data_IF_415052904072
#
_entry.id   IF_415052904072
#
_cell.length_a   1.000
_cell.length_b   1.000
_cell.length_c   1.000
_cell.angle_alpha   90.00
_cell.angle_beta   90.00
_cell.angle_gamma   90.00
#
_symmetry.space_group_name_H-M   'P 1'
#
loop_
_entity.id
_entity.type
_entity.pdbx_description
1 polymer ?
#
# COMPACT_ATOMS: atom_id res chain seq x y z
N UNK A 1 94.35 -19.86 4.19
CA UNK A 1 93.79 -19.40 2.73
C UNK A 1 92.24 -18.03 3.43
N UNK A 2 92.69 -17.21 3.27
CA UNK A 2 92.13 -16.58 2.00
C UNK A 2 90.60 -16.66 2.24
N UNK A 3 89.51 -15.62 2.43
CA UNK A 3 89.74 -14.19 2.01
C UNK A 3 88.55 -13.61 2.40
N UNK A 4 88.30 -12.13 1.95
CA UNK A 4 87.70 -11.02 2.05
C UNK A 4 86.24 -11.21 1.65
N UNK A 5 85.26 -10.09 1.88
CA UNK A 5 84.18 -8.98 1.88
C UNK A 5 83.37 -9.39 0.74
N UNK A 6 82.14 -9.41 0.53
CA UNK A 6 81.20 -8.13 0.73
C UNK A 6 79.88 -8.27 0.98
N UNK A 7 79.28 -7.18 1.01
CA UNK A 7 77.85 -6.50 1.51
C UNK A 7 76.78 -6.63 -0.14
N UNK A 8 75.54 -6.83 0.56
CA UNK A 8 74.78 -6.66 -0.32
C UNK A 8 73.77 -7.54 -1.18
N UNK A 9 72.82 -7.64 -1.81
CA UNK A 9 71.34 -6.44 -1.43
C UNK A 9 70.24 -6.87 -0.43
N UNK A 10 69.35 -5.65 -0.05
CA UNK A 10 67.95 -5.99 0.38
C UNK A 10 66.44 -6.20 -0.80
N UNK A 11 66.15 -7.63 -0.43
CA UNK A 11 64.82 -7.69 -1.47
C UNK A 11 63.67 -7.01 -0.99
N UNK A 12 63.41 -5.56 -1.79
CA UNK A 12 61.95 -4.91 -1.55
C UNK A 12 60.88 -6.67 -1.66
N UNK A 13 60.03 -6.99 -1.20
CA UNK A 13 58.70 -7.22 -1.25
C UNK A 13 57.58 -6.13 -0.70
N UNK A 14 57.32 -5.76 -2.11
CA UNK A 14 56.15 -5.22 -2.15
C UNK A 14 54.75 -5.54 -1.41
N UNK A 15 54.37 -5.16 -0.58
CA UNK A 15 53.03 -5.48 0.45
C UNK A 15 51.99 -4.88 -0.17
N UNK A 16 51.44 -5.12 -1.54
CA UNK A 16 49.86 -4.95 -1.83
C UNK A 16 49.27 -4.80 -1.01
N UNK A 17 48.84 -3.57 0.17
CA UNK A 17 47.63 -3.63 0.72
C UNK A 17 46.20 -3.19 -0.02
N UNK A 18 45.70 -4.45 -0.80
CA UNK A 18 44.45 -4.49 -0.60
C UNK A 18 43.84 -4.37 0.69
N UNK A 19 43.61 -2.61 1.18
CA UNK A 19 42.66 -2.96 1.99
C UNK A 19 41.10 -3.85 1.32
N UNK A 20 40.48 -4.57 2.50
CA UNK A 20 39.75 -5.33 2.11
C UNK A 20 38.52 -4.21 2.98
N UNK A 21 37.68 -3.42 2.32
CA UNK A 21 36.44 -2.55 2.29
C UNK A 21 35.58 -3.37 3.41
N UNK A 22 35.50 -3.67 4.91
CA UNK A 22 34.65 -3.64 5.95
C UNK A 22 33.09 -4.18 5.01
N UNK A 23 32.50 -5.28 4.95
CA UNK A 23 31.00 -4.84 4.46
C UNK A 23 30.43 -3.87 4.83
N UNK A 24 29.99 -2.38 4.73
CA UNK A 24 28.83 -1.75 4.66
C UNK A 24 27.86 -2.13 5.61
N UNK A 25 27.63 -1.20 6.96
CA UNK A 25 26.46 -1.72 7.30
C UNK A 25 25.22 -1.93 7.10
N UNK A 26 24.35 -3.08 6.92
CA UNK A 26 23.73 -3.37 6.20
C UNK A 26 22.79 -2.20 6.60
N UNK A 27 22.18 -1.17 5.96
CA UNK A 27 21.38 -0.05 5.96
C UNK A 27 19.97 -0.86 6.70
N UNK A 28 19.25 0.10 7.55
CA UNK A 28 18.05 -0.55 8.13
C UNK A 28 17.06 -0.94 6.99
N UNK A 29 16.41 -2.00 6.91
CA UNK A 29 15.98 -2.09 5.78
C UNK A 29 14.31 -1.62 6.09
N UNK A 30 13.21 -0.91 5.56
CA UNK A 30 11.56 -1.38 5.50
C UNK A 30 11.05 -2.63 5.03
N UNK A 31 10.17 -2.55 5.48
CA UNK A 31 9.21 -4.29 5.20
C UNK A 31 8.42 -3.56 4.83
N UNK A 32 7.74 -3.58 3.37
CA UNK A 32 6.43 -3.61 3.46
C UNK A 32 5.28 -4.43 3.57
N UNK A 33 4.18 -4.68 4.42
CA UNK A 33 3.67 -6.04 5.28
C UNK A 33 2.52 -5.43 4.50
N UNK A 34 1.68 -6.38 3.73
CA UNK A 34 0.05 -6.91 3.94
C UNK A 34 -0.13 -7.56 4.81
N UNK A 35 -1.43 -6.76 5.58
CA UNK A 35 -2.39 -7.70 7.10
C UNK A 35 -3.40 -8.10 6.65
N UNK A 36 -3.72 -9.20 5.65
CA UNK A 36 -5.21 -9.46 5.68
C UNK A 36 -6.04 -10.33 6.55
N UNK A 37 -7.32 -9.72 7.30
CA UNK A 37 -7.96 -10.17 8.14
C UNK A 37 -9.17 -11.75 7.56
N UNK A 38 -8.68 -12.63 8.02
CA UNK A 38 -8.97 -14.22 7.35
C UNK A 38 -10.86 -14.58 7.57
N UNK A 39 -11.04 -15.07 6.72
CA UNK A 39 -12.49 -15.59 7.00
C UNK A 39 -13.66 -14.30 6.58
N UNK A 40 -13.37 -13.28 6.42
CA UNK A 40 -14.32 -11.64 6.11
C UNK A 40 -14.44 -11.79 5.15
N UNK A 41 -15.39 -11.66 4.34
CA UNK A 41 -15.78 -11.25 2.73
C UNK A 41 -16.67 -9.54 2.67
N UNK A 42 -16.88 -8.64 1.63
CA UNK A 42 -15.30 -8.79 1.05
C UNK A 42 -14.59 -8.60 2.15
N UNK A 43 -12.50 -8.86 1.44
CA UNK A 43 -11.77 -8.93 2.37
C UNK A 43 -11.45 -7.14 3.29
N UNK A 44 -10.97 -7.88 4.10
CA UNK A 44 -10.16 -6.14 5.25
C UNK A 44 -9.08 -6.69 5.06
N UNK A 45 -8.31 -5.16 5.15
CA UNK A 45 -7.09 -5.63 4.92
C UNK A 45 -5.95 -3.78 4.94
N UNK A 46 -4.83 -3.88 5.38
CA UNK A 46 -3.91 -3.01 5.68
C UNK A 46 -2.58 -3.48 5.19
N UNK A 47 -1.78 -2.45 4.56
CA UNK A 47 -0.94 -2.59 3.92
C UNK A 47 0.30 -1.30 4.72
N UNK A 48 1.08 -1.66 5.24
CA UNK A 48 2.06 -0.65 6.23
C UNK A 48 3.19 -1.41 6.03
N UNK A 49 4.56 0.08 6.20
CA UNK A 49 5.34 -0.14 6.30
C UNK A 49 6.35 -0.05 7.70
N UNK A 50 7.36 -1.23 8.19
CA UNK A 50 7.87 -1.42 9.35
C UNK A 50 9.12 -1.35 9.28
N UNK A 51 9.85 -1.05 10.19
CA UNK A 51 11.36 -1.19 10.24
C UNK A 51 11.80 -2.62 10.72
N UNK A 52 12.71 -3.40 9.62
CA UNK A 52 13.25 -4.74 9.90
C UNK A 52 13.92 -4.75 11.25
N UNK A 53 13.82 -4.05 11.80
CA UNK A 53 14.21 -4.04 13.47
C UNK A 53 13.11 -3.73 14.72
N UNK A 54 11.98 -3.81 14.00
CA UNK A 54 10.88 -3.73 15.02
C UNK A 54 10.90 -5.02 15.53
N UNK A 55 10.46 -5.49 16.64
CA UNK A 55 10.33 -6.81 16.94
C UNK A 55 8.25 -7.13 16.62
N UNK A 56 8.25 -8.57 16.98
CA UNK A 56 7.08 -8.70 17.05
C UNK A 56 5.91 -8.08 17.95
N UNK A 57 6.34 -7.54 19.12
CA UNK A 57 5.31 -7.42 20.10
C UNK A 57 5.18 -5.76 18.83
N UNK A 58 6.23 -4.78 18.61
CA UNK A 58 6.09 -3.68 17.68
C UNK A 58 4.84 -3.53 16.43
N UNK A 59 5.19 -5.35 16.14
CA UNK A 59 4.51 -5.09 14.63
C UNK A 59 2.46 -5.53 15.76
N UNK A 60 2.86 -6.10 16.62
CA UNK A 60 1.25 -6.11 17.19
C UNK A 60 0.80 -5.05 17.98
N UNK A 61 1.26 -4.15 18.34
CA UNK A 61 1.16 -2.66 18.88
C UNK A 61 0.41 -2.01 17.64
N UNK A 62 0.84 -2.05 16.57
CA UNK A 62 0.91 -1.56 14.99
C UNK A 62 -0.59 -1.68 14.75
N UNK A 63 -1.05 -3.49 14.55
CA UNK A 63 -2.17 -4.33 14.35
C UNK A 63 -3.10 -3.49 15.03
N UNK A 64 -2.73 -3.37 16.77
CA UNK A 64 -3.89 -3.29 17.66
C UNK A 64 -4.58 -1.91 16.90
N UNK A 65 -3.47 -0.85 16.86
CA UNK A 65 -3.87 0.76 16.23
C UNK A 65 -5.12 0.71 15.06
N UNK A 66 -3.94 -0.22 14.38
CA UNK A 66 -5.06 0.09 12.41
C UNK A 66 -6.06 -0.66 12.69
N UNK A 67 -6.24 -1.37 13.74
CA UNK A 67 -7.41 -1.98 14.00
C UNK A 67 -8.33 -1.15 14.48
N UNK A 68 -7.95 -0.60 15.21
CA UNK A 68 -8.86 0.44 16.27
C UNK A 68 -9.30 -0.58 17.37
N UNK A 69 -8.93 -1.71 18.05
CA UNK A 69 -8.74 -2.47 18.99
C UNK A 69 -7.90 -1.60 19.91
N UNK A 70 -8.66 -1.96 21.09
CA UNK A 70 -7.49 -1.58 22.43
C UNK A 70 -6.95 -2.58 23.29
N UNK A 71 -6.10 -3.32 22.69
CA UNK A 71 -5.49 -4.31 23.20
C UNK A 71 -5.80 -5.32 24.56
N UNK A 72 -6.88 -5.47 24.69
CA UNK A 72 -7.64 -6.02 25.96
C UNK A 72 -7.18 -7.50 25.93
N UNK A 73 -7.08 -8.52 24.67
CA UNK A 73 -7.27 -9.59 24.85
C UNK A 73 -5.64 -10.19 24.20
N UNK A 74 -5.60 -11.77 24.44
CA UNK A 74 -4.33 -12.57 24.08
C UNK A 74 -3.94 -12.52 22.82
N UNK A 75 -2.93 -12.84 22.38
CA UNK A 75 -2.44 -12.79 20.89
C UNK A 75 -1.33 -13.73 21.06
N UNK A 76 -1.01 -13.83 19.66
CA UNK A 76 0.29 -14.68 19.57
C UNK A 76 0.57 -14.71 17.67
N UNK A 77 1.76 -14.90 17.23
CA UNK A 77 2.26 -14.73 16.16
C UNK A 77 2.63 -16.56 15.95
N UNK A 78 2.14 -16.90 14.67
CA UNK A 78 2.74 -18.34 14.09
C UNK A 78 3.32 -18.35 12.81
N UNK A 79 4.82 -18.43 12.45
CA UNK A 79 5.24 -18.57 11.47
C UNK A 79 5.09 -19.92 10.62
N UNK A 80 5.03 -20.10 9.35
CA UNK A 80 5.32 -21.37 8.58
C UNK A 80 5.79 -22.40 9.04
N UNK A 81 6.61 -22.31 9.38
CA UNK A 81 7.53 -23.35 10.02
C UNK A 81 6.84 -24.05 11.34
N UNK A 82 5.67 -23.17 12.17
CA UNK A 82 5.06 -23.80 13.23
C UNK A 82 5.63 -23.15 14.51
N UNK A 83 6.88 -22.25 14.19
CA UNK A 83 7.63 -21.91 15.39
C UNK A 83 6.23 -20.63 16.01
N UNK A 84 6.07 -20.25 17.35
CA UNK A 84 5.45 -19.26 17.77
C UNK A 84 6.06 -18.56 18.68
N UNK A 85 5.50 -17.60 18.35
CA UNK A 85 6.10 -16.14 18.84
C UNK A 85 4.87 -15.39 20.23
N UNK A 86 5.43 -15.60 21.32
CA UNK A 86 4.37 -15.00 22.21
C UNK A 86 4.20 -14.08 22.83
N UNK A 87 3.40 -13.65 23.51
CA UNK A 87 3.29 -12.49 24.09
C UNK A 87 4.06 -12.45 25.68
N UNK A 88 4.12 -11.29 26.21
CA UNK A 88 5.21 -11.44 27.49
C UNK A 88 3.99 -10.36 28.60
N UNK A 89 3.86 -10.97 29.60
CA UNK A 89 2.95 -10.65 30.74
C UNK A 89 3.98 -9.33 31.21
N UNK A 90 3.88 -7.69 31.25
CA UNK A 90 4.08 -6.99 32.01
C UNK A 90 4.09 -6.61 33.42
N UNK A 91 3.00 -7.22 33.65
CA UNK A 91 2.81 -6.67 35.17
C UNK A 91 3.98 -6.63 36.53
N UNK A 92 4.05 -5.92 36.92
CA UNK A 92 5.05 -5.64 37.93
C UNK A 92 5.16 -6.26 38.89
N UNK A 93 4.63 -7.22 39.23
CA UNK A 93 5.23 -8.68 40.13
C UNK A 93 5.93 -10.01 39.32
N UNK A 94 6.46 -9.88 38.58
CA UNK A 94 7.69 -10.53 38.24
C UNK A 94 6.73 -12.18 37.31
N UNK A 95 6.69 -11.53 36.03
CA UNK A 95 6.87 -12.93 34.66
C UNK A 95 6.12 -13.91 34.95
N UNK A 96 4.25 -13.87 34.78
CA UNK A 96 3.47 -14.50 34.55
C UNK A 96 3.86 -14.85 32.97
N UNK A 97 4.29 -15.23 32.36
CA UNK A 97 4.50 -15.98 31.26
C UNK A 97 3.11 -16.90 30.59
N UNK A 98 1.94 -16.53 30.37
CA UNK A 98 0.58 -16.95 29.81
C UNK A 98 0.80 -18.11 28.65
N UNK A 99 2.31 -17.93 28.24
CA UNK A 99 2.35 -18.84 26.77
C UNK A 99 3.41 -19.23 26.31
N UNK A 100 4.33 -19.45 27.25
CA UNK A 100 5.64 -20.20 27.03
C UNK A 100 5.57 -21.69 27.17
N UNK A 101 4.86 -22.63 26.52
CA UNK A 101 3.90 -23.66 27.70
C UNK A 101 5.19 -24.47 26.57
N UNK A 102 6.01 -24.07 25.74
CA UNK A 102 7.28 -25.13 24.71
C UNK A 102 8.96 -24.50 25.14
N UNK A 103 9.97 -25.20 25.25
CA UNK A 103 11.31 -24.72 25.00
C UNK A 103 11.46 -24.33 24.04
N UNK A 104 10.68 -23.70 22.75
CA UNK A 104 10.68 -23.45 20.96
C UNK A 104 10.13 -22.57 21.25
N UNK A 105 8.92 -22.12 21.74
CA UNK A 105 8.05 -20.42 21.62
C UNK A 105 9.32 -19.14 21.96
N UNK A 106 8.62 -18.63 21.03
CA UNK A 106 9.94 -17.08 20.75
C UNK A 106 9.36 -15.79 21.80
N UNK A 107 9.96 -15.04 22.43
CA UNK A 107 9.44 -13.96 23.07
C UNK A 107 9.07 -12.82 21.89
N UNK A 108 8.36 -12.18 21.99
CA UNK A 108 7.50 -10.78 21.01
C UNK A 108 8.55 -9.53 20.87
N UNK A 109 8.67 -9.16 22.39
CA UNK A 109 9.63 -7.66 22.69
C UNK A 109 10.61 -7.93 22.38
N UNK A 110 11.45 -9.36 21.92
CA UNK A 110 12.89 -9.76 21.35
C UNK A 110 13.33 -10.37 19.94
N UNK A 111 11.99 -10.88 19.48
CA UNK A 111 12.11 -11.88 18.45
C UNK A 111 11.75 -10.34 17.23
N UNK A 112 12.37 -10.28 16.20
CA UNK A 112 12.64 -9.22 15.35
C UNK A 112 12.10 -9.56 14.10
N UNK A 113 10.93 -8.42 13.45
CA UNK A 113 10.73 -9.14 12.18
C UNK A 113 11.65 -9.51 11.18
N UNK A 114 12.42 -8.77 11.01
CA UNK A 114 13.78 -9.30 9.63
C UNK A 114 14.19 -10.96 10.07
N UNK A 115 14.16 -11.76 11.43
CA UNK A 115 14.17 -13.03 11.39
C UNK A 115 13.21 -13.96 11.07
N UNK A 116 12.04 -13.35 10.42
CA UNK A 116 11.23 -14.40 9.53
C UNK A 116 10.42 -13.49 8.36
N UNK A 117 10.92 -12.12 8.09
CA UNK A 117 10.57 -11.85 6.85
C UNK A 117 11.78 -10.70 6.11
N UNK A 118 12.40 -11.76 5.73
CA UNK A 118 13.65 -12.23 5.14
C UNK A 118 13.68 -11.42 3.45
N UNK A 119 12.20 -12.48 3.16
CA UNK A 119 12.49 -12.35 1.61
C UNK A 119 11.00 -12.83 1.01
N UNK A 120 10.65 -11.38 -0.03
CA UNK A 120 9.46 -11.38 0.12
C UNK A 120 8.71 -12.92 -0.59
N UNK A 121 7.14 -12.60 -0.14
CA UNK A 121 6.30 -13.59 0.17
C UNK A 121 6.54 -14.28 1.40
N UNK A 122 7.40 -13.88 1.88
CA UNK A 122 7.53 -14.61 3.66
C UNK A 122 6.02 -14.16 4.19
N UNK A 123 5.74 -15.08 5.38
CA UNK A 123 4.31 -14.92 5.95
C UNK A 123 4.73 -15.36 7.50
N UNK A 124 3.63 -14.59 7.72
CA UNK A 124 3.28 -15.03 9.16
C UNK A 124 1.77 -15.00 9.47
N UNK A 125 1.30 -15.76 10.19
CA UNK A 125 -0.22 -15.58 10.95
C UNK A 125 -0.23 -14.78 12.27
N UNK A 126 -1.22 -13.78 12.34
CA UNK A 126 -1.18 -13.48 13.41
C UNK A 126 -2.83 -13.59 14.35
N UNK A 127 -2.85 -14.08 15.52
CA UNK A 127 -4.11 -14.57 16.21
C UNK A 127 -4.16 -13.49 17.40
N UNK A 128 -5.10 -12.96 17.42
CA UNK A 128 -6.34 -11.79 18.25
C UNK A 128 -7.14 -12.07 19.21
N UNK A 129 -7.28 -12.20 20.33
CA UNK A 129 -8.43 -12.81 21.28
C UNK A 129 -8.76 -14.00 20.98
N UNK A 130 -8.38 -15.11 21.81
CA UNK A 130 -8.53 -16.21 21.80
C UNK A 130 -9.63 -17.06 21.70
N UNK A 131 -10.61 -16.26 22.36
CA UNK A 131 -12.01 -16.48 21.96
C UNK A 131 -13.20 -16.34 20.55
N UNK A 132 -12.83 -14.92 20.47
CA UNK A 132 -13.11 -14.13 19.03
C UNK A 132 -12.37 -15.28 17.64
N UNK A 133 -10.82 -15.78 18.35
CA UNK A 133 -10.14 -15.59 16.72
C UNK A 133 -9.45 -15.06 15.56
N UNK A 134 -9.75 -13.50 16.06
CA UNK A 134 -9.61 -13.05 15.34
C UNK A 134 -7.77 -13.24 14.07
N UNK A 135 -7.96 -13.84 13.23
CA UNK A 135 -6.76 -14.33 12.39
C UNK A 135 -6.49 -13.40 11.34
N UNK A 136 -5.48 -12.84 11.16
CA UNK A 136 -4.72 -12.13 9.84
C UNK A 136 -3.78 -12.53 9.33
N UNK A 137 -3.48 -13.10 8.03
CA UNK A 137 -2.39 -13.39 7.22
C UNK A 137 -1.42 -11.97 7.31
N UNK A 138 -0.22 -12.23 7.52
CA UNK A 138 0.96 -11.15 7.25
C UNK A 138 1.55 -11.62 6.37
N UNK A 139 1.66 -10.77 5.37
CA UNK A 139 2.73 -10.77 3.99
C UNK A 139 3.66 -9.75 3.71
N UNK A 140 5.09 -10.32 3.59
CA UNK A 140 6.15 -9.45 3.60
C UNK A 140 6.22 -9.19 1.42
N UNK A 141 5.42 -7.93 1.45
CA UNK A 141 4.80 -7.68 -0.18
C UNK A 141 6.54 -6.92 -0.93
N UNK A 142 7.17 -6.10 -0.07
CA UNK A 142 8.51 -5.80 -0.49
C UNK A 142 9.54 -5.41 0.71
N UNK A 143 10.83 -5.02 0.20
CA UNK A 143 11.85 -4.63 1.38
C UNK A 143 12.75 -3.42 0.48
N UNK A 144 11.94 -2.40 0.92
CA UNK A 144 12.36 -1.36 0.72
C UNK A 144 13.86 -0.70 1.32
N UNK A 145 14.43 0.43 0.86
CA UNK A 145 15.31 1.57 1.82
C UNK A 145 14.47 2.13 2.64
N UNK A 146 15.11 2.39 3.67
CA UNK A 146 14.84 3.61 4.67
C UNK A 146 14.54 4.97 3.92
N UNK A 147 13.74 5.21 4.15
CA UNK A 147 13.33 6.75 3.65
C UNK A 147 14.25 8.20 4.31
N UNK A 148 14.47 8.94 4.14
CA UNK A 148 15.17 9.61 5.17
C UNK A 148 14.14 10.41 5.95
N UNK A 149 13.91 10.96 7.45
CA UNK A 149 12.94 12.15 7.89
C UNK A 149 11.78 11.27 8.26
N UNK A 150 11.45 10.06 7.58
CA UNK A 150 10.29 9.29 7.73
C UNK A 150 10.45 8.69 8.78
N UNK A 151 9.11 8.54 10.11
CA UNK A 151 8.90 7.51 11.18
C UNK A 151 7.50 6.74 10.62
N UNK A 152 8.36 5.83 11.38
CA UNK A 152 7.82 4.42 10.90
C UNK A 152 7.05 4.14 12.35
N UNK A 153 5.85 3.19 12.16
CA UNK A 153 5.05 2.09 11.19
C UNK A 153 4.08 3.60 10.10
N UNK A 154 3.99 3.11 9.31
CA UNK A 154 3.27 3.53 8.10
C UNK A 154 2.48 2.85 7.81
N UNK A 155 1.48 3.13 7.72
CA UNK A 155 -0.04 2.61 6.98
C UNK A 155 -0.36 3.26 6.05
N UNK A 156 0.12 2.49 4.74
CA UNK A 156 0.07 2.88 3.23
C UNK A 156 -1.59 3.17 2.86
N UNK A 157 -2.45 1.89 3.08
CA UNK A 157 -3.45 1.51 2.67
C UNK A 157 -4.03 0.65 2.81
N UNK A 158 -5.63 0.47 2.69
CA UNK A 158 -6.41 -0.61 3.15
C UNK A 158 -7.47 -0.49 2.52
N UNK A 159 -8.19 -1.62 3.33
CA UNK A 159 -9.73 -1.59 2.40
C UNK A 159 -10.92 -1.80 3.47
N UNK A 160 -11.79 -1.31 3.81
CA UNK A 160 -13.43 -1.75 4.98
C UNK A 160 -12.83 -1.44 5.98
N UNK A 161 -13.75 -1.03 6.95
CA UNK A 161 -13.72 -1.16 8.45
C UNK A 161 -13.39 -1.86 9.39
N UNK A 162 -12.03 -2.17 10.02
CA UNK A 162 -12.41 -3.26 11.20
C UNK A 162 -13.72 -3.82 12.27
N UNK A 163 -13.22 -4.87 12.30
CA UNK A 163 -14.24 -5.26 13.32
C UNK A 163 -14.38 -5.15 14.73
N UNK A 164 -15.30 -4.65 15.28
CA UNK A 164 -15.24 -3.58 16.43
C UNK A 164 -15.30 -4.52 17.27
N UNK A 165 -13.93 -4.71 18.41
CA UNK A 165 -13.72 -5.22 19.68
C UNK A 165 -14.98 -6.05 19.89
N UNK A 166 -14.97 -7.37 20.69
CA UNK A 166 -15.81 -7.76 20.53
C UNK A 166 -17.36 -7.86 20.41
N UNK A 167 -17.49 -7.86 18.93
CA UNK A 167 -18.67 -8.01 18.39
C UNK A 167 -18.75 -9.97 18.22
N UNK A 168 -18.48 -10.43 18.76
CA UNK A 168 -18.60 -12.09 18.80
C UNK A 168 -18.06 -12.65 17.86
N UNK A 169 -16.37 -12.45 17.63
CA UNK A 169 -15.31 -12.53 16.32
C UNK A 169 -16.36 -13.10 14.82
N UNK A 170 -15.84 -13.84 14.24
CA UNK A 170 -16.46 -13.62 12.52
C UNK A 170 -17.42 -13.79 12.41
N UNK A 171 -18.37 -14.66 13.12
CA UNK A 171 -19.53 -14.92 12.94
C UNK A 171 -20.42 -13.38 13.62
N UNK A 172 -20.08 -13.05 14.42
CA UNK A 172 -20.92 -12.39 14.54
C UNK A 172 -20.90 -10.91 14.11
N UNK A 173 -19.36 -10.48 13.52
CA UNK A 173 -19.23 -9.45 12.54
C UNK A 173 -19.69 -9.79 11.30
N UNK A 174 -20.03 -11.08 10.70
CA UNK A 174 -20.93 -11.49 9.46
C UNK A 174 -22.47 -11.14 9.70
N UNK A 175 -23.18 -11.54 10.78
CA UNK A 175 -24.07 -11.15 11.11
C UNK A 175 -24.05 -9.75 11.28
N UNK A 176 -23.72 -9.04 11.91
CA UNK A 176 -23.61 -7.21 11.92
C UNK A 176 -23.60 -6.42 10.77
N UNK A 177 -22.81 -7.24 9.46
CA UNK A 177 -22.64 -7.06 8.05
C UNK A 177 -24.33 -7.47 7.48
N UNK A 178 -24.27 -8.45 7.81
CA UNK A 178 -26.04 -8.76 7.20
C UNK A 178 -27.11 -7.95 7.39
N UNK A 179 -27.43 -7.55 8.76
CA UNK A 179 -27.89 -6.92 9.45
C UNK A 179 -28.15 -5.38 9.06
N UNK A 180 -26.75 -5.05 8.87
CA UNK A 180 -26.45 -3.46 8.52
C UNK A 180 -26.98 -3.39 6.99
N UNK A 181 -26.88 -4.47 5.63
CA UNK A 181 -26.69 -4.29 4.52
C UNK A 181 -28.71 -4.52 4.16
N UNK A 182 -29.71 -4.60 5.38
CA UNK A 182 -30.82 -4.74 5.41
C UNK A 182 -31.28 -4.22 6.77
N UNK A 183 -32.23 -2.64 5.89
CA UNK A 183 -32.57 -2.06 7.37
C UNK A 183 -34.25 -1.96 7.49
N UNK A 184 -34.78 -3.02 6.96
CA UNK A 184 -36.09 -3.73 7.56
C UNK A 184 -35.65 -4.81 8.40
N UNK A 185 -34.27 -5.45 8.55
CA UNK A 185 -33.96 -6.43 9.42
C UNK A 185 -34.40 -6.21 10.92
N UNK A 186 -34.87 -6.88 11.55
CA UNK A 186 -35.70 -6.85 13.37
C UNK A 186 -34.80 -6.62 13.93
N UNK A 187 -33.33 -7.08 13.88
CA UNK A 187 -32.31 -6.17 14.66
C UNK A 187 -31.47 -5.11 13.64
N UNK A 188 -32.25 -4.71 13.16
CA UNK A 188 -31.42 -3.30 12.81
C UNK A 188 -31.71 -2.09 13.45
N UNK A 189 -32.43 -1.61 14.38
CA UNK A 189 -32.38 -0.82 15.22
C UNK A 189 -31.83 -1.10 16.55
N UNK A 190 -31.43 -2.37 16.83
CA UNK A 190 -30.85 -2.89 17.96
C UNK A 190 -29.45 -2.62 17.56
N UNK A 191 -28.80 -2.68 16.42
CA UNK A 191 -27.48 -2.41 15.91
C UNK A 191 -27.12 -1.57 16.11
N UNK A 192 -28.11 -0.56 15.13
CA UNK A 192 -27.47 1.08 15.43
C UNK A 192 -27.45 1.38 16.83
N UNK A 193 -28.34 1.39 17.75
CA UNK A 193 -28.35 1.86 19.46
C UNK A 193 -26.81 1.13 19.75
N UNK A 194 -26.44 0.17 19.68
CA UNK A 194 -25.27 -0.71 19.78
C UNK A 194 -24.43 0.32 18.98
N UNK A 195 -24.10 0.59 17.57
CA UNK A 195 -23.16 0.77 17.68
C UNK A 195 -22.81 2.47 17.70
N UNK A 196 -24.20 3.43 17.96
CA UNK A 196 -23.94 4.31 18.78
C UNK A 196 -22.88 4.37 19.88
N UNK A 197 -23.37 3.42 21.01
CA UNK A 197 -22.21 3.55 22.56
C UNK A 197 -21.14 3.19 22.05
N UNK A 198 -20.91 1.78 20.58
CA UNK A 198 -19.43 1.17 20.65
C UNK A 198 -18.72 2.23 20.20
N UNK A 199 -19.19 2.54 18.75
CA UNK A 199 -18.83 3.68 17.74
C UNK A 199 -19.64 4.57 16.96
N UNK A 200 -19.42 5.32 17.32
CA UNK A 200 -20.39 6.21 17.04
C UNK A 200 -19.70 6.66 14.66
N UNK A 201 -20.73 6.96 14.04
CA UNK A 201 -20.74 6.68 12.54
C UNK A 201 -19.56 5.73 12.04
N UNK A 202 -19.99 4.79 12.77
CA UNK A 202 -19.47 3.11 12.06
C UNK A 202 -20.27 2.89 10.58
N UNK A 203 -19.13 2.96 9.75
CA UNK A 203 -19.61 2.04 8.86
C UNK A 203 -18.75 1.42 7.85
N UNK A 204 -18.84 -0.15 7.80
CA UNK A 204 -17.97 -0.96 7.33
C UNK A 204 -17.47 -1.09 6.47
N UNK A 205 -17.87 -0.39 5.37
CA UNK A 205 -17.70 0.36 4.24
C UNK A 205 -16.58 1.09 4.49
N UNK A 206 -16.26 2.22 5.28
CA UNK A 206 -15.59 2.95 5.32
C UNK A 206 -14.22 2.01 5.95
N UNK A 207 -13.23 2.52 5.08
CA UNK A 207 -11.60 2.76 5.40
C UNK A 207 -11.49 4.17 5.15
N UNK A 208 -11.30 4.63 6.63
CA UNK A 208 -10.99 5.95 6.44
C UNK A 208 -9.07 6.08 7.01
N UNK A 209 -8.09 5.93 6.17
CA UNK A 209 -6.86 5.98 6.43
C UNK A 209 -6.45 7.43 7.51
N UNK A 210 -7.46 8.15 7.64
CA UNK A 210 -7.21 9.34 8.38
C UNK A 210 -7.19 9.04 9.86
N UNK A 211 -7.38 7.54 10.37
CA UNK A 211 -7.30 6.95 11.68
C UNK A 211 -5.49 6.64 11.92
N UNK A 212 -5.21 6.32 10.51
CA UNK A 212 -3.63 6.71 10.22
C UNK A 212 -3.02 6.89 9.04
N UNK A 213 -2.83 8.06 8.58
CA UNK A 213 -2.32 8.75 7.60
C UNK A 213 -3.20 9.09 6.20
N UNK A 214 -2.98 10.54 6.70
CA UNK A 214 -4.05 11.33 5.48
C UNK A 214 -3.49 11.59 4.16
N UNK A 215 -3.80 10.85 3.00
CA UNK A 215 -2.96 10.98 1.72
C UNK A 215 -4.22 11.72 0.64
N UNK A 216 -3.35 12.73 0.70
CA UNK A 216 -3.72 14.20 -0.11
C UNK A 216 -5.36 15.20 -0.26
N UNK A 217 -4.79 16.14 0.77
CA UNK A 217 -6.09 16.97 1.56
C UNK A 217 -5.12 18.47 0.95
N UNK A 218 -5.92 19.07 -0.08
CA UNK A 218 -7.27 18.83 -1.09
C UNK A 218 -6.96 17.74 -2.21
N UNK A 219 -8.02 17.32 -2.52
CA UNK A 219 -8.23 16.36 -3.15
C UNK A 219 -7.77 16.57 -4.81
N UNK A 220 -6.54 15.88 -5.87
CA UNK A 220 -6.37 16.32 -6.89
C UNK A 220 -7.54 15.26 -7.76
N UNK A 221 -8.17 15.66 -8.88
CA UNK A 221 -9.18 15.01 -9.88
C UNK A 221 -9.18 15.42 -11.02
N UNK A 222 -9.86 14.69 -11.91
CA UNK A 222 -10.17 14.98 -13.32
C UNK A 222 -11.32 14.65 -13.28
N UNK A 223 -12.37 15.15 -14.73
CA UNK A 223 -13.55 15.29 -15.01
C UNK A 223 -13.31 14.59 -16.84
N UNK A 224 -13.21 13.90 -17.51
CA UNK A 224 -13.10 13.81 -18.78
C UNK A 224 -14.06 13.43 -19.06
N UNK A 225 -14.27 13.20 -20.82
CA UNK A 225 -15.61 13.41 -21.33
C UNK A 225 -14.83 11.70 -22.43
N UNK A 226 -15.21 10.75 -22.69
CA UNK A 226 -14.57 9.44 -23.11
C UNK A 226 -15.87 9.19 -24.23
N UNK A 227 -15.65 8.25 -25.47
CA UNK A 227 -16.67 7.34 -25.53
C UNK A 227 -17.35 6.26 -25.43
N UNK A 228 -18.06 5.96 -25.24
CA UNK A 228 -18.85 4.52 -24.93
C UNK A 228 -18.19 3.17 -25.85
N UNK A 229 -17.64 3.68 -26.97
CA UNK A 229 -16.77 2.77 -27.44
C UNK A 229 -15.46 2.63 -26.91
N UNK A 230 -14.89 3.36 -26.09
CA UNK A 230 -13.83 3.03 -26.17
C UNK A 230 -13.47 1.53 -25.09
N UNK A 231 -12.21 1.43 -25.04
CA UNK A 231 -12.14 -0.22 -24.27
C UNK A 231 -11.42 0.54 -22.71
N UNK A 232 -10.43 -0.38 -22.09
CA UNK A 232 -10.18 -0.34 -20.83
C UNK A 232 -9.02 0.15 -21.16
N UNK A 233 -8.18 -0.21 -22.57
CA UNK A 233 -6.71 0.19 -22.28
C UNK A 233 -7.09 1.41 -23.10
N UNK A 234 -7.79 1.88 -24.29
CA UNK A 234 -8.24 3.26 -23.93
C UNK A 234 -8.28 4.23 -23.01
N UNK A 235 -8.79 4.09 -21.97
CA UNK A 235 -9.28 4.60 -21.05
C UNK A 235 -8.22 4.79 -19.85
N UNK A 236 -7.06 3.76 -20.31
CA UNK A 236 -5.93 3.88 -19.34
C UNK A 236 -5.29 4.93 -19.95
N UNK A 237 -5.09 4.98 -21.06
CA UNK A 237 -4.56 5.83 -21.98
C UNK A 237 -4.92 7.66 -22.14
N UNK A 238 -6.04 7.44 -21.68
CA UNK A 238 -6.57 8.89 -21.55
C UNK A 238 -6.61 9.71 -20.12
N UNK A 239 -6.44 8.35 -19.29
CA UNK A 239 -5.77 8.68 -17.95
C UNK A 239 -4.50 9.62 -17.34
N UNK A 240 -3.91 8.36 -18.25
CA UNK A 240 -2.01 8.92 -18.73
C UNK A 240 -2.18 10.41 -18.78
N UNK A 241 -2.77 10.67 -19.90
CA UNK A 241 -3.20 11.83 -20.30
C UNK A 241 -3.38 13.02 -19.65
N UNK A 242 -4.58 12.46 -19.01
CA UNK A 242 -4.93 13.51 -18.07
C UNK A 242 -4.32 13.97 -16.77
N UNK A 243 -3.85 12.61 -16.11
CA UNK A 243 -2.91 12.68 -15.21
C UNK A 243 -1.09 13.25 -15.55
N UNK A 244 -0.80 13.26 -16.79
CA UNK A 244 0.24 13.98 -17.00
C UNK A 244 1.46 13.16 -16.75
N UNK A 245 1.24 11.83 -16.69
CA UNK A 245 1.86 10.43 -16.73
C UNK A 245 2.37 9.68 -17.57
N UNK A 246 3.49 9.30 -17.95
CA UNK A 246 4.58 8.92 -19.40
C UNK A 246 4.27 7.04 -19.49
N UNK A 247 3.06 6.24 -19.25
CA UNK A 247 2.76 5.36 -19.22
C UNK A 247 3.91 4.28 -18.60
N UNK A 248 5.29 4.66 -17.90
CA UNK A 248 6.21 3.65 -17.49
C UNK A 248 6.29 2.28 -16.39
N UNK A 249 4.79 2.40 -15.93
CA UNK A 249 4.37 1.20 -15.00
C UNK A 249 3.37 0.46 -15.23
N UNK A 250 3.19 -0.95 -14.60
CA UNK A 250 2.29 -1.59 -15.08
C UNK A 250 0.97 -1.16 -14.35
N UNK A 251 -0.21 -1.28 -14.91
CA UNK A 251 -1.32 -1.26 -14.55
C UNK A 251 -2.69 -1.88 -14.25
N UNK A 252 -3.85 -1.61 -13.81
CA UNK A 252 -4.64 -2.98 -13.60
C UNK A 252 -6.06 -1.96 -13.70
N UNK A 253 -7.25 -2.33 -14.22
CA UNK A 253 -8.62 -2.33 -13.72
C UNK A 253 -9.36 -3.50 -12.71
N UNK A 254 -10.33 -2.67 -11.70
CA UNK A 254 -10.75 -3.76 -10.85
C UNK A 254 -12.19 -3.38 -10.73
N UNK A 255 -13.33 -4.06 -11.08
CA UNK A 255 -14.85 -3.67 -11.23
C UNK A 255 -15.43 -3.76 -9.86
N UNK A 256 -16.20 -3.19 -9.54
CA UNK A 256 -17.46 -3.74 -7.89
C UNK A 256 -17.49 -5.49 -8.15
N UNK A 257 -17.75 -6.17 -9.52
CA UNK A 257 -17.85 -7.74 -8.82
C UNK A 257 -16.67 -8.06 -9.05
N UNK A 258 -15.78 -7.28 -8.98
CA UNK A 258 -14.00 -7.87 -8.58
C UNK A 258 -13.67 -8.55 -9.62
N UNK A 259 -14.52 -8.22 -11.08
CA UNK A 259 -13.39 -8.85 -12.14
C UNK A 259 -12.33 -7.99 -12.46
N UNK A 260 -10.74 -8.46 -12.93
CA UNK A 260 -9.88 -7.74 -13.14
C UNK A 260 -9.56 -7.66 -14.97
N UNK A 261 -8.85 -6.70 -15.10
CA UNK A 261 -8.99 -5.94 -16.42
C UNK A 261 -7.48 -5.74 -16.69
N UNK A 262 -6.52 -6.02 -17.49
CA UNK A 262 -5.33 -5.54 -17.31
C UNK A 262 -5.07 -6.12 -18.70
N UNK A 263 -3.46 -5.46 -19.24
CA UNK A 263 -2.83 -5.71 -20.18
C UNK A 263 -2.27 -7.03 -20.46
N UNK A 264 -3.14 -7.82 -20.97
CA UNK A 264 -2.79 -9.48 -21.77
C UNK A 264 -1.82 -9.45 -22.36
N UNK A 265 -0.22 -9.41 -22.70
CA UNK A 265 0.63 -9.51 -23.71
C UNK A 265 0.31 -11.17 -24.74
N UNK A 266 -0.37 -11.02 -25.52
CA UNK A 266 -0.55 -12.93 -25.74
C UNK A 266 1.08 -13.42 -25.61
N UNK A 267 2.32 -13.09 -25.71
CA UNK A 267 3.89 -13.51 -25.64
C UNK A 267 4.26 -13.49 -24.30
N UNK A 268 3.50 -13.35 -23.27
CA UNK A 268 4.01 -12.86 -21.99
C UNK A 268 3.82 -14.32 -21.18
N UNK A 269 4.34 -15.22 -21.28
CA UNK A 269 3.98 -16.46 -20.49
C UNK A 269 4.06 -16.84 -18.93
N UNK A 270 3.56 -15.44 -18.60
CA UNK A 270 3.21 -14.78 -16.75
C UNK A 270 1.70 -14.90 -16.35
N UNK A 271 1.41 -16.60 -17.17
CA UNK A 271 -0.17 -16.57 -16.72
C UNK A 271 0.10 -16.90 -14.91
N UNK A 272 0.87 -17.50 -14.46
CA UNK A 272 0.81 -17.41 -13.06
C UNK A 272 0.50 -16.02 -12.05
N UNK A 273 0.53 -15.04 -12.77
CA UNK A 273 0.27 -13.98 -11.55
C UNK A 273 -1.19 -13.70 -11.80
N UNK A 274 -1.78 -14.01 -12.90
CA UNK A 274 -3.63 -13.89 -12.75
C UNK A 274 -4.38 -15.08 -11.87
N UNK A 275 -3.69 -16.33 -11.64
CA UNK A 275 -4.31 -17.18 -11.01
C UNK A 275 -4.27 -17.54 -9.49
N UNK A 276 -3.94 -16.11 -8.99
CA UNK A 276 -4.32 -15.77 -7.76
C UNK A 276 -5.67 -14.84 -7.63
N UNK A 277 -6.03 -14.51 -8.51
CA UNK A 277 -7.56 -13.79 -8.35
C UNK A 277 -8.93 -14.51 -8.45
N UNK A 278 -9.51 -14.51 -7.94
CA UNK A 278 -10.80 -15.37 -7.36
C UNK A 278 -11.42 -14.77 -8.74
N UNK A 279 -11.68 -14.04 -9.28
CA UNK A 279 -12.66 -13.29 -10.31
C UNK A 279 -12.31 -13.67 -11.61
N UNK A 280 -12.87 -13.49 -12.88
CA UNK A 280 -12.60 -13.91 -14.34
C UNK A 280 -11.51 -12.38 -14.54
N UNK A 281 -10.75 -12.52 -15.56
CA UNK A 281 -9.42 -11.59 -16.00
C UNK A 281 -10.28 -11.86 -17.54
N UNK A 282 -10.38 -10.36 -17.90
CA UNK A 282 -10.43 -9.54 -18.74
C UNK A 282 -9.54 -8.93 -19.94
N UNK A 283 -9.14 -8.84 -20.85
CA UNK A 283 -8.04 -8.36 -21.57
C UNK A 283 -8.51 -7.05 -21.83
N UNK A 284 -8.16 -6.08 -21.11
CA UNK A 284 -8.07 -4.78 -21.48
C UNK A 284 -8.34 -4.05 -22.94
N UNK A 285 -8.17 -4.44 -23.78
CA UNK A 285 -7.76 -4.09 -25.02
C UNK A 285 -9.02 -4.50 -26.08
N UNK A 286 -9.65 -5.19 -25.47
CA UNK A 286 -10.85 -6.10 -25.77
C UNK A 286 -12.20 -5.78 -25.31
N UNK A 287 -11.82 -5.66 -23.79
CA UNK A 287 -12.49 -5.24 -23.06
C UNK A 287 -13.72 -3.66 -23.51
N UNK A 288 -14.96 -3.56 -23.70
CA UNK A 288 -15.38 -2.28 -23.44
C UNK A 288 -15.48 -1.32 -22.37
N UNK A 289 -15.79 -0.38 -22.68
CA UNK A 289 -15.77 0.92 -20.79
C UNK A 289 -17.01 0.18 -20.72
N UNK A 290 -18.74 -0.06 -21.64
CA UNK A 290 -19.58 -0.41 -21.48
C UNK A 290 -20.15 -1.44 -21.03
N UNK A 291 -19.19 -2.29 -21.05
CA UNK A 291 -19.52 -3.67 -20.57
C UNK A 291 -19.53 -3.20 -18.72
N UNK A 292 -19.00 -2.03 -18.20
CA UNK A 292 -18.90 -1.59 -16.93
C UNK A 292 -19.52 -0.54 -16.26
N UNK A 293 -19.53 0.20 -17.08
CA UNK A 293 -19.94 1.68 -16.65
C UNK A 293 -20.48 2.13 -17.61
N UNK A 294 -21.65 1.27 -17.83
CA UNK A 294 -22.97 1.46 -18.33
C UNK A 294 -24.44 2.50 -17.90
N UNK A 295 -24.53 2.68 -16.34
CA UNK A 295 -25.18 3.36 -15.77
C UNK A 295 -24.72 4.27 -15.19
N UNK A 296 -24.71 5.37 -15.03
CA UNK A 296 -24.17 6.39 -13.41
C UNK A 296 -24.24 5.84 -12.51
N UNK A 297 -23.10 6.28 -11.84
CA UNK A 297 -22.82 5.61 -10.61
C UNK A 297 -21.85 4.19 -10.60
N UNK A 298 -21.93 3.47 -11.77
CA UNK A 298 -21.20 2.73 -11.69
C UNK A 298 -19.84 3.07 -11.93
N UNK A 299 -18.88 2.22 -11.57
CA UNK A 299 -17.16 3.14 -10.74
C UNK A 299 -16.43 1.41 -11.27
N UNK A 300 -15.14 1.80 -11.30
CA UNK A 300 -13.80 1.22 -11.31
C UNK A 300 -12.89 1.60 -10.41
N UNK A 301 -11.68 0.74 -10.52
CA UNK A 301 -10.79 0.78 -9.58
C UNK A 301 -9.83 1.13 -10.66
N UNK A 302 -8.67 2.10 -11.28
CA UNK A 302 -7.46 1.96 -11.91
C UNK A 302 -6.82 2.04 -10.52
N UNK A 303 -5.50 0.91 -10.72
CA UNK A 303 -4.11 1.06 -9.86
C UNK A 303 -3.18 1.02 -11.06
N UNK A 304 -2.34 2.49 -11.07
CA UNK A 304 -0.97 2.80 -11.87
C UNK A 304 -0.07 2.56 -11.06
N UNK A 305 1.16 2.28 -11.35
CA UNK A 305 2.62 1.86 -10.74
C UNK A 305 2.05 0.90 -9.50
N UNK A 306 2.38 -0.59 -9.47
CA UNK A 306 1.97 -1.53 -8.17
C UNK A 306 2.79 -0.83 -7.10
N UNK A 307 4.30 -0.71 -7.35
CA UNK A 307 5.20 -0.31 -6.20
C UNK A 307 5.09 0.49 -5.77
N UNK A 308 4.10 1.95 -6.44
CA UNK A 308 3.78 3.19 -5.45
C UNK A 308 2.29 3.46 -5.23
N UNK A 309 1.37 2.47 -5.79
CA UNK A 309 0.13 2.84 -5.12
C UNK A 309 -1.13 3.20 -5.66
N UNK A 310 -0.36 3.60 -6.85
CA UNK A 310 -1.38 5.45 -7.48
C UNK A 310 -2.59 4.67 -7.60
N UNK A 311 -3.71 4.81 -6.98
CA UNK A 311 -4.82 4.29 -7.11
C UNK A 311 -6.13 5.42 -7.50
N UNK A 312 -6.91 5.25 -8.34
CA UNK A 312 -7.92 6.04 -9.00
C UNK A 312 -9.43 5.66 -9.17
N UNK A 313 -10.18 6.20 -8.80
CA UNK A 313 -11.61 5.58 -8.30
C UNK A 313 -12.08 6.55 -9.69
N UNK A 314 -12.71 5.60 -10.92
CA UNK A 314 -13.29 6.44 -11.97
C UNK A 314 -14.49 5.66 -11.60
N UNK A 315 -15.74 7.11 -11.98
CA UNK A 315 -17.15 6.69 -11.50
C UNK A 315 -17.74 7.77 -12.84
N UNK A 316 -18.81 6.96 -13.63
CA UNK A 316 -19.46 7.21 -14.66
C UNK A 316 -20.41 8.16 -14.02
N UNK A 317 -20.13 9.46 -14.21
CA UNK A 317 -21.21 10.60 -13.66
C UNK A 317 -22.21 10.69 -14.10
N UNK A 318 -22.45 11.06 -15.31
CA UNK A 318 -23.02 11.28 -16.42
C UNK A 318 -22.97 10.46 -17.64
N UNK A 319 -24.10 10.47 -18.63
CA UNK A 319 -24.13 9.86 -19.89
C UNK A 319 -25.11 10.81 -21.01
N UNK A 320 -23.78 11.58 -21.97
CA UNK A 320 -24.17 12.69 -22.84
C UNK A 320 -24.83 11.77 -24.04
N UNK A 321 -25.35 12.52 -25.15
CA UNK A 321 -24.80 12.53 -26.42
C UNK A 321 -23.98 13.35 -27.13
N UNK A 322 -23.48 12.34 -28.50
CA UNK A 322 -22.13 12.50 -28.67
C UNK A 322 -22.43 13.70 -29.90
N UNK A 323 -21.69 14.79 -29.39
CA UNK A 323 -21.71 16.30 -29.64
C UNK A 323 -21.37 16.26 -31.52
N UNK A 324 -21.86 16.12 -32.51
CA UNK A 324 -21.49 16.16 -33.92
C UNK A 324 -20.33 17.22 -33.84
N UNK A 325 -19.30 16.31 -34.81
CA UNK A 325 -17.65 17.34 -35.01
C UNK A 325 -17.13 17.45 -33.89
N UNK A 326 -17.69 16.56 -32.67
CA UNK A 326 -16.48 16.59 -31.32
C UNK A 326 -15.32 15.49 -31.43
N UNK A 327 -14.29 15.55 -31.35
CA UNK A 327 -13.35 14.84 -30.62
C UNK A 327 -13.21 14.26 -29.26
N UNK A 328 -13.27 13.08 -28.58
CA UNK A 328 -12.88 12.60 -27.50
C UNK A 328 -11.25 11.68 -27.45
N UNK A 329 -10.75 11.74 -26.23
CA UNK A 329 -11.04 12.74 -24.90
C UNK A 329 -11.04 13.80 -24.79
N UNK A 330 -11.96 14.53 -23.87
CA UNK A 330 -11.98 16.02 -23.04
C UNK A 330 -11.51 15.93 -22.01
N UNK A 331 -11.35 16.87 -21.53
CA UNK A 331 -11.33 17.22 -20.28
C UNK A 331 -11.68 18.41 -19.58
N UNK A 332 -12.65 18.44 -19.21
CA UNK A 332 -14.20 19.10 -18.34
C UNK A 332 -14.26 19.59 -17.61
N UNK A 333 -13.22 19.58 -16.62
CA UNK A 333 -12.77 19.98 -14.80
C UNK A 333 -11.70 19.17 -14.06
N UNK A 334 -11.24 19.77 -13.18
CA UNK A 334 -10.47 18.81 -12.65
C UNK A 334 -10.07 19.98 -11.37
N UNK A 335 -8.58 19.91 -10.43
CA UNK A 335 -8.12 20.29 -9.47
C UNK A 335 -6.71 19.96 -9.23
N UNK A 336 -6.18 20.73 -9.04
CA UNK A 336 -4.63 20.78 -8.52
C UNK A 336 -3.78 20.24 -9.90
N UNK A 337 -2.50 20.43 -9.58
CA UNK A 337 -1.48 19.46 -10.13
C UNK A 337 -1.65 17.57 -9.94
N UNK A 338 -1.22 16.87 -10.93
CA UNK A 338 -1.59 15.46 -10.42
C UNK A 338 0.16 15.07 -10.02
N UNK A 339 0.46 14.29 -9.51
CA UNK A 339 2.01 13.69 -9.16
C UNK A 339 2.84 13.90 -10.08
N UNK A 340 4.15 14.10 -9.79
CA UNK A 340 4.66 13.86 -11.02
C UNK A 340 5.29 12.44 -11.14
N UNK A 341 5.89 11.93 -12.19
CA UNK A 341 6.21 10.94 -12.04
C UNK A 341 7.42 10.43 -11.32
N UNK A 342 7.54 9.18 -10.97
CA UNK A 342 8.82 8.77 -10.08
C UNK A 342 9.03 9.75 -8.81
N UNK A 343 7.54 10.29 -8.32
CA UNK A 343 7.51 11.26 -7.11
C UNK A 343 8.15 11.15 -5.91
N UNK A 344 7.45 8.77 -5.63
CA UNK A 344 7.38 8.25 -4.39
C UNK A 344 6.27 7.74 -4.41
N UNK A 345 5.23 8.00 -5.14
CA UNK A 345 3.97 7.13 -4.69
C UNK A 345 3.56 8.75 -3.84
N UNK A 346 2.24 8.45 -3.08
CA UNK A 346 1.52 9.33 -2.12
C UNK A 346 2.53 9.62 -1.15
N UNK A 347 3.42 9.30 -0.62
CA UNK A 347 4.00 9.57 0.37
C UNK A 347 5.30 10.62 -0.33
N UNK A 348 5.88 10.10 -1.13
CA UNK A 348 7.04 10.95 -1.77
C UNK A 348 5.90 12.19 -2.43
N UNK A 349 4.62 12.44 -3.16
CA UNK A 349 4.17 13.66 -3.63
C UNK A 349 3.60 14.57 -2.18
N UNK A 350 3.71 14.25 -0.98
CA UNK A 350 3.45 14.55 -0.05
C UNK A 350 4.70 15.71 1.06
N UNK A 351 5.97 14.70 0.98
CA UNK A 351 6.84 15.27 1.01
C UNK A 351 7.27 16.46 0.21
N UNK A 352 6.88 16.66 -1.18
CA UNK A 352 7.24 16.92 -1.91
C UNK A 352 6.60 18.31 -1.64
N UNK A 353 5.44 18.27 -1.68
CA UNK A 353 4.18 19.12 -0.99
C UNK A 353 4.29 20.26 -0.18
N UNK A 354 4.72 19.18 1.28
CA UNK A 354 5.62 19.97 1.95
C UNK A 354 6.54 20.62 1.77
N UNK A 355 8.00 20.30 0.92
CA UNK A 355 8.82 20.68 0.87
C UNK A 355 9.08 21.99 -0.21
N UNK A 356 7.53 21.80 -0.95
CA UNK A 356 7.43 23.43 -1.77
C UNK A 356 6.63 24.31 -1.29
N UNK A 357 5.95 23.88 -0.36
CA UNK A 357 5.55 24.89 0.37
C UNK A 357 6.15 25.62 2.27
N UNK A 358 7.57 25.39 1.95
CA UNK A 358 8.71 25.98 2.87
C UNK A 358 9.81 25.87 2.09
N UNK A 359 10.20 27.34 1.82
CA UNK A 359 11.78 27.60 0.93
C UNK A 359 13.21 26.94 2.17
N UNK A 360 12.95 26.98 3.15
CA UNK A 360 13.72 26.91 4.30
C UNK A 360 13.94 25.68 4.52
N UNK A 361 13.02 24.82 4.01
CA UNK A 361 13.30 23.11 4.13
C UNK A 361 14.56 22.38 4.17
N UNK A 362 15.44 21.66 4.27
CA UNK A 362 16.32 21.19 4.29
C UNK A 362 16.82 20.58 2.66
N UNK A 363 15.54 19.75 2.66
CA UNK A 363 15.36 19.56 1.47
C UNK A 363 15.13 20.34 -0.20
N UNK A 364 14.96 21.35 0.19
CA UNK A 364 14.30 22.72 -0.95
C UNK A 364 15.49 22.43 -2.12
N UNK A 365 16.73 22.73 -2.18
CA UNK A 365 17.30 22.65 -3.06
C UNK A 365 17.32 21.05 -4.15
N UNK A 366 17.14 20.16 -3.20
CA UNK A 366 17.27 19.12 -4.04
C UNK A 366 16.23 18.72 -4.28
N UNK A 367 15.14 18.59 -3.70
CA UNK A 367 14.19 18.39 -4.52
C UNK A 367 13.42 19.09 -5.05
N UNK A 368 13.24 20.28 -4.65
CA UNK A 368 12.72 21.75 -5.31
C UNK A 368 13.43 22.65 -6.95
N UNK A 369 14.73 22.90 -6.58
CA UNK A 369 14.98 22.88 -7.28
C UNK A 369 15.82 22.44 -8.69
N UNK A 370 16.41 21.27 -7.92
CA UNK A 370 16.92 20.41 -9.03
C UNK A 370 15.78 19.16 -9.58
N UNK A 371 15.41 18.31 -8.81
CA UNK A 371 14.63 17.04 -8.94
C UNK A 371 13.40 17.46 -10.21
N UNK A 372 12.83 18.83 -9.32
CA UNK A 372 11.60 18.41 -9.71
C UNK A 372 11.48 19.60 -11.00
N UNK A 373 12.40 20.23 -11.07
CA UNK A 373 12.74 21.43 -12.16
C UNK A 373 12.93 20.72 -13.36
N UNK A 374 13.84 19.65 -12.87
CA UNK A 374 14.48 18.79 -14.01
C UNK A 374 13.40 18.03 -15.15
N UNK A 375 12.78 17.01 -13.71
CA UNK A 375 11.55 15.91 -14.33
C UNK A 375 10.39 16.58 -14.55
N UNK A 376 9.32 17.74 -13.65
CA UNK A 376 8.52 18.60 -14.21
C UNK A 376 8.78 19.93 -13.93
N UNK A 377 9.34 20.94 -14.61
CA UNK A 377 9.75 22.38 -15.09
C UNK A 377 8.05 22.99 -14.77
N UNK A 378 8.01 24.01 -14.20
CA UNK A 378 6.35 25.08 -13.96
C UNK A 378 5.73 23.84 -12.85
N UNK A 379 5.84 22.82 -12.57
CA UNK A 379 5.51 22.10 -11.68
C UNK A 379 4.67 23.13 -10.64
N UNK A 380 3.66 23.06 -10.05
CA UNK A 380 2.76 23.82 -9.25
C UNK A 380 1.92 22.76 -8.44
N UNK A 381 1.69 22.79 -7.10
CA UNK A 381 0.72 21.85 -6.74
C UNK A 381 -0.49 22.22 -6.58
N UNK A 382 -1.12 23.44 -7.21
CA UNK A 382 -2.43 23.85 -6.97
C UNK A 382 -2.78 24.45 -8.62
N UNK A 383 -1.90 24.28 -8.96
CA UNK A 383 -2.13 24.65 -10.55
C UNK A 383 -2.71 23.23 -11.42
N UNK A 384 -4.25 23.66 -12.12
CA UNK A 384 -4.62 22.89 -12.69
C UNK A 384 -5.41 23.69 -14.43
N UNK A 385 -5.04 23.71 -15.56
CA UNK A 385 -5.46 24.18 -16.66
C UNK A 385 -6.39 23.12 -17.32
N UNK A 386 -8.02 23.34 -17.62
CA UNK A 386 -9.16 22.64 -18.37
C UNK A 386 -8.52 23.00 -19.54
N UNK A 387 -7.51 23.81 -20.19
CA UNK A 387 -7.70 24.24 -21.63
C UNK A 387 -6.04 23.40 -22.01
N UNK A 388 -5.52 23.01 -21.22
CA UNK A 388 -3.57 22.33 -21.30
C UNK A 388 -4.12 21.50 -20.38
N UNK A 389 -5.37 20.48 -20.38
CA UNK A 389 -5.30 18.99 -19.60
C UNK A 389 -4.25 17.72 -20.27
N UNK A 390 -3.79 17.74 -21.19
CA UNK A 390 -2.95 16.76 -22.26
C UNK A 390 -1.58 17.27 -21.99
N UNK A 391 -0.75 16.75 -21.89
CA UNK A 391 0.70 16.91 -22.40
C UNK A 391 1.26 16.62 -23.39
N UNK A 392 1.41 17.65 -24.89
CA UNK A 392 1.53 17.57 -25.66
C UNK A 392 2.15 17.12 -26.86
N UNK A 393 3.33 16.42 -25.78
CA UNK A 393 4.58 15.30 -25.97
C UNK A 393 4.18 13.85 -26.08
N UNK A 394 2.64 13.58 -26.07
CA UNK A 394 2.36 12.43 -25.96
C UNK A 394 2.25 12.23 -27.34
N UNK A 395 3.17 11.06 -27.98
CA UNK A 395 2.88 10.17 -28.99
C UNK A 395 2.61 8.85 -28.39
N UNK A 396 1.57 8.26 -29.03
CA UNK A 396 1.56 6.91 -29.51
C UNK A 396 1.95 6.01 -30.42
#
# INVERSE_FOLDING_TARGET
ESGTSREEPEAATSDSSSSEEAPEPAGERILQLKITLKYIKPSIWRLILVSSEDTFYNLHSYIQKMMGWSDRHLHQFVTKSMTRIVQVDRSENGAVFYDLHRDSDLREDETKLSTFFSEVGDRVMYMYHFADKWQHKIVLEDILPRMPNTAYPVCVTGKRACPLEDCGGVMGYQHLLEVWANPEHAEYEHLLNWLENVRPNFNPENFDPNITLKYVNPPIWRRILVSSEDTFYDLHCNIQRAMGWDDLHSHQFTTRSSVLIVPIDPNDDDEVFYNFHMGPVLEERKTKLSTFLSKVGNSVVYLYDFMNGWQHKIVLEDILDKEPKTTYPKCVGGMRACPPEECGGVTGYHHLVQVWGNPQHKDYEALINNWLQDMCPNFDPDRFDPNIPFNPTFKF
#
